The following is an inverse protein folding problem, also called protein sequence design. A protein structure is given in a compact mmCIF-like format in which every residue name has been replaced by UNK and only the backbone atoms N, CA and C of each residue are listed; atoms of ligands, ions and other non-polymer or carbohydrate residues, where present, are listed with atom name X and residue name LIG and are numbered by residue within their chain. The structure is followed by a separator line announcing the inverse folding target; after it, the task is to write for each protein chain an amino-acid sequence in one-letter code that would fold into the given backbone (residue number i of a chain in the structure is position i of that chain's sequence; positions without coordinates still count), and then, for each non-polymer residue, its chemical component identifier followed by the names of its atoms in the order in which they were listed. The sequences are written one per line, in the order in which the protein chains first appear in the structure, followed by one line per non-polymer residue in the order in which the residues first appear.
data_IF_148653986653
#
_entry.id   IF_148653986653
#
_cell.length_a   1.000
_cell.length_b   1.000
_cell.length_c   1.000
_cell.angle_alpha   90.00
_cell.angle_beta   90.00
_cell.angle_gamma   90.00
#
_symmetry.space_group_name_H-M   'P 1'
#
loop_
_entity.id
_entity.type
_entity.pdbx_description
1 polymer ?
#
# COMPACT_ATOMS: atom_id res chain seq x y z
N UNK A 1 18.07 -32.82 -31.51
CA UNK A 1 18.30 -31.78 -30.13
C UNK A 1 17.07 -31.59 -29.81
N UNK A 2 16.50 -31.98 -28.02
CA UNK A 2 15.52 -31.30 -27.25
C UNK A 2 15.91 -30.35 -26.86
N UNK A 3 15.39 -28.97 -27.33
CA UNK A 3 15.16 -27.63 -26.96
C UNK A 3 15.09 -28.10 -25.36
N UNK A 4 16.05 -27.50 -24.56
CA UNK A 4 16.20 -27.12 -23.22
C UNK A 4 15.47 -26.56 -22.65
N UNK A 5 14.40 -27.09 -21.67
CA UNK A 5 13.02 -26.57 -21.29
C UNK A 5 13.53 -25.79 -20.62
N UNK A 6 13.11 -24.10 -20.07
CA UNK A 6 14.04 -23.21 -19.05
C UNK A 6 13.16 -23.54 -17.85
N UNK A 7 14.22 -23.30 -16.95
CA UNK A 7 13.96 -23.66 -15.32
C UNK A 7 12.38 -23.84 -15.67
N UNK A 8 11.83 -22.32 -15.22
CA UNK A 8 10.83 -22.47 -15.75
C UNK A 8 9.53 -23.07 -16.24
N UNK A 9 10.16 -23.95 -16.99
CA UNK A 9 8.75 -25.12 -17.77
C UNK A 9 9.01 -26.46 -16.95
N UNK A 10 10.13 -26.65 -15.97
CA UNK A 10 10.25 -27.71 -15.26
C UNK A 10 9.70 -27.12 -13.80
N UNK A 11 9.60 -26.22 -13.32
CA UNK A 11 9.64 -25.35 -11.76
C UNK A 11 7.61 -25.15 -12.24
N UNK A 12 6.61 -25.59 -13.14
CA UNK A 12 5.32 -25.68 -13.28
C UNK A 12 4.93 -27.36 -12.85
N UNK A 13 5.94 -28.02 -13.21
CA UNK A 13 5.69 -29.37 -12.75
C UNK A 13 5.95 -29.80 -11.34
N UNK A 14 6.80 -29.42 -10.60
CA UNK A 14 6.78 -29.35 -9.19
C UNK A 14 7.32 -27.93 -8.76
N UNK A 15 6.70 -27.85 -7.33
CA UNK A 15 7.86 -26.78 -6.56
C UNK A 15 8.97 -27.02 -6.80
N UNK A 16 9.59 -26.02 -7.24
CA UNK A 16 11.27 -26.64 -7.52
C UNK A 16 11.70 -25.10 -6.82
N UNK A 17 12.86 -25.13 -5.61
CA UNK A 17 13.78 -24.13 -5.55
C UNK A 17 14.91 -23.77 -6.64
N UNK A 18 14.18 -22.88 -7.17
CA UNK A 18 14.91 -21.93 -8.51
C UNK A 18 15.86 -20.89 -7.78
N UNK A 19 15.10 -20.58 -6.91
CA UNK A 19 16.42 -19.04 -6.27
C UNK A 19 17.54 -19.18 -5.85
N UNK A 20 18.23 -17.66 -5.65
CA UNK A 20 19.14 -17.86 -4.44
C UNK A 20 18.91 -17.77 -3.02
N UNK A 21 17.59 -17.24 -2.90
CA UNK A 21 17.11 -18.07 -1.16
C UNK A 21 15.61 -17.86 -1.52
N UNK A 22 15.34 -17.86 -0.32
CA UNK A 22 13.53 -17.29 -0.41
C UNK A 22 12.97 -16.35 -0.59
N UNK A 23 11.75 -16.07 -1.25
CA UNK A 23 10.81 -15.19 -1.68
C UNK A 23 10.00 -14.67 -1.58
N UNK A 24 8.73 -14.06 -1.34
CA UNK A 24 7.99 -13.74 -0.63
C UNK A 24 6.75 -12.81 -1.31
N UNK A 25 5.79 -12.82 -1.67
CA UNK A 25 4.66 -11.98 -1.64
C UNK A 25 3.89 -11.64 -0.53
N UNK A 26 3.22 -10.44 -0.53
CA UNK A 26 2.07 -10.40 0.40
C UNK A 26 1.43 -9.34 -0.46
N UNK A 27 0.16 -8.74 -0.79
CA UNK A 27 -0.67 -7.84 -0.77
C UNK A 27 -1.65 -7.15 -0.37
N UNK A 28 -1.75 -6.10 -0.08
CA UNK A 28 -2.47 -5.26 0.97
C UNK A 28 -3.60 -4.06 0.11
N UNK A 29 -4.40 -3.77 0.11
CA UNK A 29 -5.07 -3.10 -0.67
C UNK A 29 -5.24 -1.31 -0.49
N UNK A 30 -4.45 -1.13 0.48
CA UNK A 30 -4.61 0.31 1.61
C UNK A 30 -2.99 0.67 2.03
N UNK A 31 -2.54 1.66 1.79
CA UNK A 31 -1.49 2.16 2.77
C UNK A 31 -1.60 1.52 4.56
N UNK A 32 -3.11 1.53 4.87
CA UNK A 32 -3.41 1.09 6.05
C UNK A 32 -2.33 -0.41 6.31
N UNK A 33 -1.91 -0.94 5.36
CA UNK A 33 -1.13 -2.53 5.62
C UNK A 33 -1.49 -3.26 6.22
N UNK A 34 -2.93 -3.56 6.19
CA UNK A 34 -3.13 -5.17 7.45
C UNK A 34 -2.64 -6.29 7.57
N UNK A 35 -1.96 -6.48 6.29
CA UNK A 35 -1.17 -8.03 6.44
C UNK A 35 0.07 -7.78 6.56
N UNK A 36 0.89 -6.25 6.47
CA UNK A 36 2.07 -5.89 6.76
C UNK A 36 2.81 -6.68 5.69
N UNK A 37 2.49 -6.15 4.62
CA UNK A 37 3.42 -6.46 3.08
C UNK A 37 4.92 -6.37 3.49
N UNK A 38 4.69 -4.32 3.82
CA UNK A 38 5.95 -3.76 3.56
C UNK A 38 7.23 -3.97 4.18
N UNK A 39 6.90 -4.68 5.58
CA UNK A 39 7.66 -5.19 6.11
C UNK A 39 8.18 -6.96 6.30
N UNK A 40 6.65 -7.38 5.65
CA UNK A 40 7.46 -8.99 5.80
C UNK A 40 7.17 -9.59 4.38
N UNK A 41 7.44 -9.50 3.16
CA UNK A 41 7.35 -9.47 2.13
C UNK A 41 8.84 -9.02 1.49
N UNK A 42 9.27 -9.92 0.29
CA UNK A 42 10.42 -9.51 -0.38
C UNK A 42 9.80 -8.43 -1.68
N UNK A 43 8.48 -8.95 -2.17
CA UNK A 43 7.31 -8.20 -2.90
C UNK A 43 6.15 -7.43 -2.54
N UNK A 44 6.05 -6.88 -2.32
CA UNK A 44 4.83 -6.03 -1.49
C UNK A 44 4.43 -5.01 -2.72
N UNK A 45 2.97 -5.93 -2.70
CA UNK A 45 1.99 -4.60 -2.98
C UNK A 45 1.29 -4.29 -2.67
N UNK A 46 0.88 -2.63 -3.20
CA UNK A 46 0.10 -1.83 -1.72
C UNK A 46 -0.48 -0.69 -2.72
N UNK A 47 -2.08 -1.05 -2.38
CA UNK A 47 -3.01 -0.58 -3.05
C UNK A 47 -3.15 0.89 -3.18
N UNK A 48 -3.31 1.78 -4.37
CA UNK A 48 -3.42 2.94 -3.76
C UNK A 48 -4.58 3.75 -4.85
N UNK A 49 -4.56 5.11 -5.04
CA UNK A 49 -5.37 5.67 -6.07
C UNK A 49 -4.41 6.61 -6.82
N UNK A 50 -5.09 7.65 -7.99
CA UNK A 50 -4.60 8.52 -8.49
C UNK A 50 -5.57 9.52 -8.55
N UNK A 51 -6.64 9.54 -8.28
CA UNK A 51 -7.65 10.86 -8.66
C UNK A 51 -7.59 11.28 -7.22
N UNK A 52 -8.70 12.16 -7.62
CA UNK A 52 -9.24 12.81 -6.21
C UNK A 52 -9.73 12.10 -4.95
N UNK A 53 -9.80 12.25 -3.91
CA UNK A 53 -10.59 11.84 -2.64
C UNK A 53 -11.72 12.01 -2.56
N UNK A 54 -13.10 11.38 -2.85
CA UNK A 54 -14.47 11.49 -2.55
C UNK A 54 -15.33 12.06 -1.50
N UNK A 55 -15.58 13.53 -1.47
CA UNK A 55 -15.72 13.79 -0.61
C UNK A 55 -17.29 14.18 -0.57
N UNK A 56 -18.24 13.56 0.79
CA UNK A 56 -19.69 14.08 0.78
C UNK A 56 -19.76 14.43 1.95
N UNK A 57 -20.09 16.09 1.23
CA UNK A 57 -20.07 17.43 2.10
C UNK A 57 -21.44 17.36 3.59
N UNK A 58 -22.34 16.29 2.74
CA UNK A 58 -23.22 16.36 3.81
C UNK A 58 -22.81 15.21 5.09
N UNK A 59 -22.75 14.34 4.64
CA UNK A 59 -21.86 13.40 6.01
C UNK A 59 -20.49 14.46 6.76
N UNK A 60 -20.00 15.19 6.06
CA UNK A 60 -18.72 15.91 6.84
C UNK A 60 -19.93 16.95 8.22
N UNK A 61 -20.53 17.45 7.52
CA UNK A 61 -21.40 18.07 8.35
C UNK A 61 -22.05 17.51 9.44
N UNK A 62 -22.20 16.32 9.02
CA UNK A 62 -22.86 15.29 10.37
C UNK A 62 -21.68 14.84 11.39
N UNK A 63 -20.60 14.93 10.96
CA UNK A 63 -19.60 14.44 11.72
C UNK A 63 -19.09 15.46 12.83
N UNK A 64 -19.16 16.71 11.98
CA UNK A 64 -18.42 18.45 12.73
C UNK A 64 -20.06 17.95 13.83
N UNK A 65 -21.54 18.07 13.58
CA UNK A 65 -22.47 18.21 14.18
C UNK A 65 -22.52 16.84 15.83
N UNK A 66 -21.78 15.82 15.13
CA UNK A 66 -21.61 14.80 16.57
C UNK A 66 -22.78 14.19 16.57
N UNK A 67 -22.85 13.79 15.87
CA UNK A 67 -24.03 12.77 15.17
C UNK A 67 -23.68 11.21 15.45
N UNK A 68 -24.47 10.82 16.36
CA UNK A 68 -24.08 8.91 16.75
C UNK A 68 -23.72 8.17 15.61
N UNK A 69 -24.71 8.29 14.41
CA UNK A 69 -24.30 7.98 13.19
C UNK A 69 -23.15 7.94 12.85
N UNK A 70 -22.24 8.72 12.81
CA UNK A 70 -20.75 8.98 12.09
C UNK A 70 -19.65 9.65 13.37
N UNK A 71 -19.86 8.17 13.86
CA UNK A 71 -18.67 7.96 15.13
C UNK A 71 -17.10 8.74 14.46
N UNK A 72 -16.36 8.92 14.77
CA UNK A 72 -14.99 9.17 14.42
C UNK A 72 -14.78 7.99 14.49
N UNK A 73 -13.38 7.55 13.37
CA UNK A 73 -12.56 6.34 13.22
C UNK A 73 -13.74 5.19 13.33
N UNK A 74 -14.93 5.08 13.29
CA UNK A 74 -15.54 4.01 12.99
C UNK A 74 -15.82 3.72 14.79
N UNK A 75 -16.08 4.35 15.91
CA UNK A 75 -16.36 4.54 16.69
C UNK A 75 -15.05 3.74 17.65
N UNK A 76 -13.37 3.53 16.78
CA UNK A 76 -12.52 2.84 17.99
C UNK A 76 -12.25 3.34 19.00
N UNK A 77 -12.51 4.58 19.14
CA UNK A 77 -12.24 5.18 20.38
C UNK A 77 -13.70 5.46 21.73
N UNK A 78 -14.60 5.06 21.11
CA UNK A 78 -15.95 5.26 22.22
C UNK A 78 -15.77 5.13 23.24
N UNK A 79 -14.56 4.29 23.68
CA UNK A 79 -14.58 4.14 25.48
C UNK A 79 -13.60 5.38 26.21
N UNK A 80 -13.04 5.70 25.47
CA UNK A 80 -12.11 7.36 25.87
C UNK A 80 -13.08 8.51 26.15
N UNK A 81 -12.55 8.93 26.99
CA UNK A 81 -12.75 10.90 27.65
C UNK A 81 -12.27 11.61 26.25
N UNK A 82 -12.53 12.14 24.98
CA UNK A 82 -11.68 12.59 24.29
C UNK A 82 -12.30 13.66 23.76
N UNK A 83 -13.43 14.16 24.45
CA UNK A 83 -14.54 15.23 24.07
C UNK A 83 -15.16 15.07 22.97
N UNK A 84 -16.01 16.10 22.07
CA UNK A 84 -16.34 16.38 21.09
C UNK A 84 -15.29 16.08 19.86
N UNK A 85 -15.99 15.62 18.82
CA UNK A 85 -14.58 15.58 17.70
C UNK A 85 -14.52 17.15 16.98
N UNK A 86 -12.99 17.22 16.90
CA UNK A 86 -13.00 18.78 16.43
C UNK A 86 -12.41 18.15 15.01
N UNK A 87 -12.71 18.28 13.79
CA UNK A 87 -12.14 18.78 12.58
C UNK A 87 -11.06 19.03 12.30
N UNK A 88 -10.54 19.78 13.20
CA UNK A 88 -8.97 21.12 12.97
C UNK A 88 -8.20 20.52 13.53
N UNK A 89 -8.38 19.24 15.27
CA UNK A 89 -7.46 18.92 15.99
C UNK A 89 -7.45 17.96 15.32
N UNK A 90 -8.34 16.59 14.90
CA UNK A 90 -8.24 15.73 14.44
C UNK A 90 -7.82 14.92 13.26
N UNK A 91 -7.84 15.99 12.21
CA UNK A 91 -7.88 15.90 10.62
C UNK A 91 -7.00 16.58 9.89
N UNK A 92 -7.50 17.89 10.15
CA UNK A 92 -6.59 18.79 9.20
C UNK A 92 -5.35 19.01 9.74
N UNK A 93 -5.38 19.15 11.00
CA UNK A 93 -4.42 19.35 12.02
C UNK A 93 -3.27 18.41 12.08
N UNK A 94 -3.46 17.22 11.47
CA UNK A 94 -2.94 15.86 11.54
C UNK A 94 -2.75 15.52 10.31
N UNK A 95 -2.94 16.07 9.08
CA UNK A 95 -2.59 15.51 7.84
C UNK A 95 -1.23 16.11 7.30
N UNK A 96 -0.42 14.85 7.07
CA UNK A 96 1.09 15.02 7.26
C UNK A 96 1.73 16.32 6.37
N UNK A 97 0.62 16.12 5.10
CA UNK A 97 1.04 17.15 4.18
C UNK A 97 0.59 18.78 4.27
N UNK A 98 -0.52 19.08 5.34
CA UNK A 98 -1.36 20.17 5.57
C UNK A 98 -2.22 20.57 4.25
N UNK A 99 -2.45 19.26 3.49
CA UNK A 99 -3.34 19.70 2.10
C UNK A 99 -4.78 19.96 2.47
N UNK A 100 -5.03 20.37 3.40
CA UNK A 100 -6.44 20.04 4.07
C UNK A 100 -7.15 21.45 4.65
N UNK A 101 -8.12 21.98 4.06
CA UNK A 101 -8.55 22.97 5.27
C UNK A 101 -10.53 23.09 4.75
N UNK A 102 -11.10 24.34 5.74
CA UNK A 102 -12.35 24.13 5.99
C UNK A 102 -12.45 25.62 4.95
N UNK A 103 -13.43 25.82 4.27
CA UNK A 103 -13.67 27.07 3.14
C UNK A 103 -15.46 27.11 3.09
N UNK A 104 -16.11 28.19 3.40
CA UNK A 104 -17.61 28.18 3.55
C UNK A 104 -18.19 27.00 4.02
N UNK A 105 -17.13 26.70 5.25
CA UNK A 105 -18.09 25.38 6.41
C UNK A 105 -18.53 23.87 5.47
N UNK A 106 -17.46 23.72 4.09
CA UNK A 106 -17.32 22.75 3.42
C UNK A 106 -15.22 22.18 3.44
N UNK A 107 -15.22 20.70 3.73
CA UNK A 107 -13.76 20.39 3.69
C UNK A 107 -13.46 20.42 2.15
N UNK A 108 -12.20 20.91 2.30
CA UNK A 108 -11.45 21.25 0.79
C UNK A 108 -10.25 20.53 0.86
N UNK A 109 -9.59 19.55 -0.01
CA UNK A 109 -8.54 18.50 -0.19
C UNK A 109 -7.87 19.40 -1.17
N UNK A 110 -6.38 19.83 -1.09
CA UNK A 110 -5.62 19.90 -2.16
C UNK A 110 -5.06 18.25 -2.49
N UNK A 111 -5.68 17.61 -3.27
CA UNK A 111 -5.28 16.19 -3.90
C UNK A 111 -3.77 16.44 -4.24
N UNK A 112 -3.31 17.03 -5.14
CA UNK A 112 -1.74 17.57 -6.05
C UNK A 112 -0.88 16.83 -4.43
N UNK A 113 -1.09 17.82 -3.62
CA UNK A 113 -0.43 17.61 -2.34
C UNK A 113 -0.37 16.32 -1.30
N UNK A 114 -1.29 15.47 -2.02
CA UNK A 114 -1.70 14.28 -0.84
C UNK A 114 -0.93 13.29 -1.35
N UNK A 115 -0.61 12.60 -0.16
CA UNK A 115 0.00 11.73 0.10
C UNK A 115 0.21 10.15 0.17
N UNK A 116 -1.60 10.28 0.45
CA UNK A 116 -3.02 8.88 0.37
C UNK A 116 -2.28 8.15 1.70
N UNK A 117 -2.06 8.61 2.30
CA UNK A 117 -1.93 8.26 3.98
C UNK A 117 -2.98 7.44 4.79
N UNK A 118 -3.80 7.69 4.06
CA UNK A 118 -5.29 6.92 5.14
C UNK A 118 -5.98 8.07 5.84
N UNK A 119 -5.42 8.27 6.86
CA UNK A 119 -5.63 9.55 8.24
C UNK A 119 -6.93 9.97 8.08
N UNK A 120 -7.38 10.53 7.19
CA UNK A 120 -8.69 11.33 6.61
C UNK A 120 -9.74 10.43 6.69
N UNK A 121 -9.22 9.88 5.76
CA UNK A 121 -10.46 8.66 5.55
C UNK A 121 -10.81 7.59 6.52
N UNK A 122 -9.49 7.25 7.52
CA UNK A 122 -9.70 6.43 8.30
C UNK A 122 -10.66 6.81 10.06
N UNK A 123 -10.54 7.96 9.71
CA UNK A 123 -11.07 9.14 10.83
C UNK A 123 -12.59 9.77 10.45
N UNK A 124 -13.11 9.89 8.64
CA UNK A 124 -14.07 10.11 8.69
C UNK A 124 -14.63 9.02 7.13
N UNK A 125 -15.00 7.99 7.79
CA UNK A 125 -15.17 6.69 6.41
C UNK A 125 -16.28 6.99 5.80
N UNK A 126 -17.51 7.28 6.37
CA UNK A 126 -18.61 7.54 5.65
C UNK A 126 -18.78 8.76 5.21
N UNK A 127 -17.68 9.87 5.08
CA UNK A 127 -17.63 10.96 4.34
C UNK A 127 -16.49 10.76 3.55
N UNK A 128 -15.42 10.00 3.24
CA UNK A 128 -14.39 10.61 2.73
C UNK A 128 -14.19 8.95 2.09
N UNK A 129 -13.71 8.73 0.87
CA UNK A 129 -13.70 7.76 0.20
C UNK A 129 -12.18 7.77 -0.64
N UNK A 130 -11.73 6.66 -1.13
CA UNK A 130 -10.37 6.32 -2.20
C UNK A 130 -11.07 6.97 -3.31
N UNK A 131 -10.43 7.42 -4.37
CA UNK A 131 -10.49 7.85 -6.01
C UNK A 131 -11.12 6.63 -6.55
N UNK A 132 -11.46 6.57 -7.82
CA UNK A 132 -11.78 5.89 -8.45
C UNK A 132 -10.94 4.95 -9.22
N UNK A 133 -9.58 5.70 -9.87
CA UNK A 133 -9.01 5.52 -10.53
C UNK A 133 -7.88 4.56 -9.88
N UNK A 134 -8.21 2.82 -9.62
CA UNK A 134 -7.67 1.92 -8.81
C UNK A 134 -6.26 1.74 -9.27
N UNK A 135 -4.99 1.71 -8.57
CA UNK A 135 -4.23 0.55 -8.63
C UNK A 135 -3.44 0.54 -7.26
N UNK A 136 -2.05 0.09 -7.30
CA UNK A 136 -0.92 -0.32 -6.27
C UNK A 136 0.29 -0.04 -6.19
N UNK A 137 1.33 0.40 -5.68
CA UNK A 137 2.43 0.70 -5.53
C UNK A 137 3.27 -0.63 -5.14
N UNK A 138 4.40 -0.61 -6.09
CA UNK A 138 5.45 -1.75 -5.66
C UNK A 138 6.20 -1.31 -4.39
N UNK A 139 6.40 -2.03 -3.85
CA UNK A 139 7.86 -1.70 -2.98
C UNK A 139 8.59 -3.61 -2.46
N UNK A 140 9.68 -3.01 -2.54
CA UNK A 140 11.04 -4.57 -3.17
C UNK A 140 12.03 -4.40 -1.73
N UNK A 141 12.13 -5.43 -1.13
CA UNK A 141 13.20 -5.79 -0.41
C UNK A 141 13.08 -6.28 1.04
N UNK A 142 11.83 -6.22 1.49
CA UNK A 142 11.72 -6.28 3.16
C UNK A 142 12.39 -7.94 3.58
N UNK A 143 13.35 -7.67 4.86
CA UNK A 143 13.36 -8.76 5.48
C UNK A 143 14.00 -8.28 7.01
N UNK A 144 13.57 -9.35 7.69
CA UNK A 144 14.17 -9.65 9.09
C UNK A 144 15.61 -9.03 9.04
N UNK A 145 16.39 -9.42 10.43
CA UNK A 145 17.50 -8.77 10.29
C UNK A 145 18.60 -9.37 9.67
N UNK A 146 18.96 -11.15 9.77
CA UNK A 146 19.92 -11.66 8.98
C UNK A 146 19.85 -11.78 7.76
N UNK A 147 21.07 -11.09 7.20
CA UNK A 147 22.55 -10.94 7.33
C UNK A 147 22.61 -9.61 8.01
N UNK A 148 22.54 -8.61 6.82
CA UNK A 148 23.13 -7.19 6.93
C UNK A 148 22.07 -6.40 7.47
N UNK A 149 21.34 -6.73 8.36
CA UNK A 149 20.37 -5.89 8.68
C UNK A 149 18.61 -5.99 8.47
N UNK A 150 17.74 -5.38 9.14
CA UNK A 150 16.30 -5.72 8.92
C UNK A 150 15.55 -4.49 7.79
N UNK A 151 15.05 -5.37 6.82
CA UNK A 151 14.63 -3.88 5.82
C UNK A 151 13.36 -3.72 6.35
N UNK A 152 11.92 -2.62 5.59
CA UNK A 152 11.06 -2.75 5.10
C UNK A 152 11.37 -2.53 3.70
N UNK A 153 10.38 -2.96 2.64
CA UNK A 153 10.44 -2.50 1.64
C UNK A 153 10.90 -1.07 0.83
N UNK A 154 11.49 -1.16 -0.10
CA UNK A 154 11.34 -0.11 -0.94
C UNK A 154 10.73 0.24 -1.72
N UNK A 155 10.11 1.63 -2.25
CA UNK A 155 9.07 2.05 -3.04
C UNK A 155 10.59 1.69 -4.40
N UNK A 156 9.66 0.77 -5.29
CA UNK A 156 10.16 0.98 -6.57
C UNK A 156 9.21 1.60 -8.02
N UNK A 157 7.89 0.88 -7.72
CA UNK A 157 7.16 1.17 -8.75
C UNK A 157 5.81 2.22 -7.76
N UNK A 158 5.97 3.00 -8.06
CA UNK A 158 5.20 4.26 -7.94
C UNK A 158 3.14 4.27 -7.25
N UNK A 159 3.12 3.72 -9.12
CA UNK A 159 1.70 3.38 -9.02
C UNK A 159 1.76 1.85 -10.92
N UNK A 160 0.78 1.35 -10.21
CA UNK A 160 0.86 0.53 -11.45
C UNK A 160 -0.76 -0.13 -11.30
N UNK A 161 -1.86 -0.54 -12.59
CA UNK A 161 -3.16 -0.40 -12.44
C UNK A 161 -2.89 -2.27 -12.44
N UNK A 162 -3.62 -2.57 -11.40
CA UNK A 162 -3.82 -4.22 -10.67
C UNK A 162 -5.32 -4.64 -11.83
N UNK A 163 -5.54 -5.42 -12.81
CA UNK A 163 -7.00 -5.57 -13.17
C UNK A 163 -6.59 -7.29 -13.11
N UNK A 164 -7.58 -8.05 -12.81
CA UNK A 164 -8.37 -9.02 -13.53
C UNK A 164 -8.39 -9.47 -14.46
N UNK A 165 -8.79 -8.59 -15.69
CA UNK A 165 -9.20 -8.24 -16.53
C UNK A 165 -8.23 -8.99 -17.87
N UNK A 166 -6.42 -8.49 -17.47
CA UNK A 166 -5.83 -8.75 -17.71
C UNK A 166 -4.62 -9.62 -17.54
N UNK A 167 -5.71 -10.30 -16.65
CA UNK A 167 -4.66 -11.98 -15.76
C UNK A 167 -3.71 -11.27 -14.84
N UNK A 168 -3.76 -9.37 -14.57
CA UNK A 168 -2.29 -9.04 -14.01
C UNK A 168 -1.04 -9.37 -14.45
N UNK A 169 -1.43 -9.18 -15.53
CA UNK A 169 0.12 -9.22 -16.61
C UNK A 169 0.94 -8.23 -16.31
N UNK A 170 0.48 -6.86 -15.96
CA UNK A 170 1.63 -5.85 -15.59
C UNK A 170 2.22 -6.05 -14.80
N UNK A 171 1.42 -6.77 -13.44
CA UNK A 171 1.92 -7.47 -12.27
C UNK A 171 3.04 -8.65 -12.08
N UNK A 172 2.88 -9.24 -13.38
CA UNK A 172 3.74 -10.76 -13.59
C UNK A 172 4.76 -10.28 -13.98
N UNK A 173 4.66 -9.30 -14.78
CA UNK A 173 6.14 -8.81 -15.70
C UNK A 173 6.74 -8.19 -14.85
N UNK A 174 6.83 -7.76 -13.88
CA UNK A 174 7.26 -6.67 -12.86
C UNK A 174 7.63 -7.67 -11.63
N UNK A 175 6.95 -8.76 -11.32
CA UNK A 175 7.83 -10.05 -10.88
C UNK A 175 8.89 -11.14 -11.16
N UNK A 176 8.34 -11.11 -12.49
CA UNK A 176 9.46 -12.00 -13.10
C UNK A 176 11.04 -10.93 -13.69
N UNK A 177 10.84 -9.62 -13.92
CA UNK A 177 11.94 -8.51 -14.35
C UNK A 177 12.78 -8.50 -12.83
N UNK A 178 12.16 -8.44 -11.46
CA UNK A 178 13.19 -9.24 -10.49
C UNK A 178 13.57 -10.36 -9.89
N UNK A 179 12.66 -11.22 -10.42
CA UNK A 179 13.20 -12.80 -10.55
C UNK A 179 14.44 -12.64 -11.51
N UNK A 180 14.58 -12.40 -12.61
CA UNK A 180 15.64 -12.45 -13.43
C UNK A 180 16.82 -11.68 -13.65
N UNK A 181 16.43 -10.71 -12.87
CA UNK A 181 17.53 -9.88 -12.31
C UNK A 181 18.44 -10.54 -11.13
N UNK A 182 17.53 -10.81 -10.06
CA UNK A 182 17.97 -11.86 -9.19
C UNK A 182 18.73 -12.87 -9.38
N UNK A 183 17.53 -13.80 -10.17
CA UNK A 183 18.40 -15.23 -10.17
C UNK A 183 19.91 -14.94 -10.79
N UNK A 184 19.99 -14.42 -11.77
CA UNK A 184 21.34 -14.18 -11.90
C UNK A 184 22.60 -13.22 -11.41
N UNK A 185 22.56 -12.29 -10.68
CA UNK A 185 23.31 -11.57 -10.14
C UNK A 185 23.49 -11.84 -8.20
N UNK A 186 21.86 -12.82 -7.85
CA UNK A 186 22.37 -13.22 -6.34
C UNK A 186 22.95 -13.96 -6.51
N UNK A 187 23.68 -13.71 -5.01
CA UNK A 187 24.56 -14.40 -4.12
C UNK A 187 23.84 -15.78 -3.42
N UNK A 188 24.79 -16.31 -3.15
CA UNK A 188 23.50 -18.11 -2.38
C UNK A 188 23.45 -17.45 -1.48
N UNK A 189 22.13 -17.31 -0.85
CA UNK A 189 21.35 -17.25 0.28
C UNK A 189 21.50 -15.94 0.64
N UNK A 190 21.47 -14.80 -0.79
CA UNK A 190 20.96 -13.20 -0.78
C UNK A 190 19.92 -13.34 -0.61
N UNK A 191 19.15 -12.56 0.17
CA UNK A 191 18.15 -11.86 -0.26
C UNK A 191 18.40 -11.02 -1.24
N UNK A 192 16.45 -10.30 -1.98
CA UNK A 192 16.29 -9.62 -2.86
C UNK A 192 17.05 -8.23 -2.60
N UNK A 193 16.89 -7.81 -1.03
CA UNK A 193 16.83 -6.87 -0.42
C UNK A 193 18.14 -6.26 0.13
N UNK A 194 19.22 -7.36 -0.14
CA UNK A 194 20.33 -7.22 0.13
C UNK A 194 21.43 -7.16 -0.90
N UNK A 195 20.69 -8.12 -1.93
CA UNK A 195 21.27 -7.93 -2.98
C UNK A 195 20.97 -6.34 -3.80
N UNK A 196 20.27 -5.52 -3.24
CA UNK A 196 19.54 -4.12 -3.65
C UNK A 196 20.05 -3.19 -2.90
N UNK A 197 21.12 -3.93 -1.74
CA UNK A 197 22.39 -2.68 -0.88
C UNK A 197 23.65 -3.00 -1.51
N UNK A 198 23.84 -3.85 -2.40
CA UNK A 198 24.91 -4.15 -2.80
C UNK A 198 24.96 -3.23 -4.01
#
# INVERSE_FOLDING_TARGET
ARAAASVMDICRIRPCPAFPYKFKFKFSACPNDCVAAIARSDFAVIGTWKDNIRIDQAAVKKYMAGDAEYPSNGGAHKGGNWGKFDIEKEVIGLCPTQCMWMEGGELKIDDSECTRCMHCINVMPRALRPGLEKGASICIGAKAPILDGAQFATLVVPFVKVSAEDEFETLVEYIEKVWDWWMEVGKNRERVGETMQR
#
